data_IF_497896433265
#
_entry.id   IF_497896433265
#
_cell.length_a   1.000
_cell.length_b   1.000
_cell.length_c   1.000
_cell.angle_alpha   90.00
_cell.angle_beta   90.00
_cell.angle_gamma   90.00
#
_symmetry.space_group_name_H-M   'P 1'
#
loop_
_entity.id
_entity.type
_entity.pdbx_description
1 polymer ?
#
# COMPACT_ATOMS: atom_id res chain seq x y z
N UNK A 1 -7.02 44.47 -9.11
CA UNK A 1 -5.82 44.07 -9.30
C UNK A 1 -6.04 42.56 -8.88
N UNK A 2 -6.39 41.77 -9.93
CA UNK A 2 -6.91 40.18 -9.20
C UNK A 2 -5.23 39.63 -9.94
N UNK A 3 -4.64 38.92 -9.31
CA UNK A 3 -3.56 38.02 -9.71
C UNK A 3 -4.46 37.11 -9.51
N UNK A 4 -4.17 36.50 -11.19
CA UNK A 4 -4.07 35.06 -11.24
C UNK A 4 -3.17 34.27 -10.95
N UNK A 5 -3.05 33.11 -9.87
CA UNK A 5 -2.16 32.44 -10.07
C UNK A 5 -1.93 31.44 -10.64
N UNK A 6 -1.38 31.27 -11.81
CA UNK A 6 -1.22 30.47 -12.93
C UNK A 6 -0.98 29.10 -12.40
N UNK A 7 -2.09 27.86 -12.64
CA UNK A 7 -1.07 26.32 -12.49
C UNK A 7 0.16 26.11 -13.09
N UNK A 8 0.85 25.75 -12.65
CA UNK A 8 2.18 25.13 -13.21
C UNK A 8 2.00 23.85 -13.65
N UNK A 9 1.54 23.79 -14.69
CA UNK A 9 1.62 22.30 -15.69
C UNK A 9 3.46 21.78 -15.85
N UNK A 10 3.39 21.29 -14.43
CA UNK A 10 4.47 20.48 -14.89
C UNK A 10 4.64 19.41 -15.54
N UNK A 11 5.82 19.40 -16.83
CA UNK A 11 5.65 18.16 -17.88
C UNK A 11 5.78 16.88 -16.80
N UNK A 12 5.21 16.28 -17.19
CA UNK A 12 5.48 14.56 -16.72
C UNK A 12 6.51 13.86 -17.70
N UNK A 13 7.75 13.92 -16.70
CA UNK A 13 8.86 13.10 -17.53
C UNK A 13 8.51 11.63 -17.18
N UNK A 14 8.11 10.47 -18.07
CA UNK A 14 7.10 9.65 -18.75
C UNK A 14 7.84 7.88 -17.38
N UNK A 15 8.01 8.91 -16.26
CA UNK A 15 8.51 7.80 -15.58
C UNK A 15 7.38 7.86 -13.93
N UNK A 16 6.72 6.03 -13.97
CA UNK A 16 6.13 6.10 -12.85
C UNK A 16 6.99 6.57 -11.04
N UNK A 17 6.26 7.29 -10.64
CA UNK A 17 7.16 7.72 -9.13
C UNK A 17 6.88 6.87 -8.18
N UNK A 18 7.79 6.21 -7.57
CA UNK A 18 7.27 5.17 -6.70
C UNK A 18 7.03 5.48 -5.10
N UNK A 19 6.10 4.66 -4.68
CA UNK A 19 6.42 5.28 -3.02
C UNK A 19 7.92 4.72 -2.75
N UNK A 20 8.44 5.62 -2.04
CA UNK A 20 9.53 5.38 -1.12
C UNK A 20 9.32 5.28 0.14
N UNK A 21 9.84 4.34 0.70
CA UNK A 21 9.34 3.74 2.11
C UNK A 21 10.66 4.35 3.29
N UNK A 22 10.32 4.21 4.48
CA UNK A 22 11.33 5.00 4.82
C UNK A 22 12.49 4.22 5.86
N UNK A 23 12.35 2.48 5.16
CA UNK A 23 13.82 2.21 5.01
C UNK A 23 14.63 2.41 3.47
N UNK A 24 14.29 3.18 2.59
CA UNK A 24 14.01 3.34 1.47
C UNK A 24 14.12 1.93 -0.01
N UNK A 25 13.21 1.41 0.53
CA UNK A 25 12.58 0.26 -0.60
C UNK A 25 11.40 1.33 -1.41
N UNK A 26 11.39 1.08 -2.54
CA UNK A 26 10.21 1.14 -3.43
C UNK A 26 9.42 0.28 -3.74
N UNK A 27 8.05 0.66 -3.50
CA UNK A 27 6.65 0.13 -3.96
C UNK A 27 6.24 0.47 -4.84
N UNK A 28 4.94 0.02 -5.82
CA UNK A 28 4.42 1.08 -6.67
C UNK A 28 3.66 1.74 -6.10
N UNK A 29 3.33 3.35 -6.42
CA UNK A 29 2.43 3.86 -5.79
C UNK A 29 0.72 4.14 -6.28
N UNK A 30 -0.07 3.94 -5.51
CA UNK A 30 -1.20 3.99 -6.06
C UNK A 30 -1.74 5.34 -7.04
N UNK A 31 -2.58 5.31 -7.49
CA UNK A 31 -3.41 6.54 -8.45
C UNK A 31 -1.79 6.40 -9.67
N UNK A 32 -1.22 6.26 -9.80
CA UNK A 32 -0.09 6.87 -10.53
C UNK A 32 -0.33 5.66 -11.55
N UNK A 33 -0.96 6.14 -12.82
CA UNK A 33 -1.29 5.78 -14.30
C UNK A 33 -0.65 4.67 -15.08
N UNK A 34 1.30 5.47 -14.97
CA UNK A 34 1.85 4.65 -14.80
C UNK A 34 2.89 3.07 -14.47
N UNK A 35 2.14 2.75 -13.69
CA UNK A 35 1.95 2.09 -12.68
C UNK A 35 1.71 0.62 -13.27
N UNK A 36 2.83 -0.02 -13.81
CA UNK A 36 2.95 -1.81 -14.35
C UNK A 36 2.48 -2.67 -13.10
N UNK A 37 1.10 -3.03 -13.20
CA UNK A 37 0.78 -3.88 -11.81
C UNK A 37 1.15 -5.32 -12.37
N UNK A 38 1.24 -6.21 -12.24
CA UNK A 38 0.85 -8.19 -12.92
C UNK A 38 -0.86 -7.36 -12.58
N UNK A 39 -1.04 -9.15 -13.29
CA UNK A 39 -2.58 -9.13 -12.95
C UNK A 39 -2.43 -9.70 -11.31
N UNK A 40 -3.98 -9.56 -10.81
CA UNK A 40 -4.19 -10.02 -9.52
C UNK A 40 -4.85 -8.92 -8.83
N UNK A 41 -5.57 -9.01 -7.61
CA UNK A 41 -5.88 -8.44 -6.54
C UNK A 41 -4.76 -7.70 -5.68
N UNK A 42 -5.14 -6.35 -5.31
CA UNK A 42 -4.60 -5.32 -4.47
C UNK A 42 -4.97 -4.39 -3.89
N UNK A 43 -4.25 -4.16 -2.72
CA UNK A 43 -4.70 -2.61 -2.01
C UNK A 43 -3.75 -1.76 -2.37
N UNK A 44 -4.85 -0.64 -2.36
CA UNK A 44 -4.29 0.60 -3.14
C UNK A 44 -4.55 1.67 -1.66
N UNK A 45 -3.57 2.31 -0.93
CA UNK A 45 -3.66 3.30 0.27
C UNK A 45 -3.52 5.08 -0.29
N UNK A 46 -4.39 5.51 0.20
CA UNK A 46 -4.08 7.08 -0.22
C UNK A 46 -5.03 7.82 0.96
N UNK A 47 -4.81 9.22 0.63
CA UNK A 47 -5.00 10.46 1.63
C UNK A 47 -3.75 10.13 2.87
N UNK A 48 -2.61 9.75 2.34
CA UNK A 48 -1.69 9.76 3.71
C UNK A 48 -1.53 11.10 4.07
N UNK A 49 -0.78 10.67 5.50
CA UNK A 49 -0.08 11.83 6.25
C UNK A 49 1.04 11.44 7.31
N UNK A 50 2.22 11.72 7.49
CA UNK A 50 3.52 11.70 8.41
C UNK A 50 3.02 11.49 9.57
N UNK A 51 1.60 12.27 10.57
CA UNK A 51 1.37 12.20 11.72
C UNK A 51 0.04 12.02 12.12
N UNK A 52 -0.70 10.66 12.68
CA UNK A 52 -2.09 11.22 13.37
C UNK A 52 -2.66 12.16 13.23
N UNK A 53 -2.52 12.81 14.24
CA UNK A 53 -3.32 14.28 14.10
C UNK A 53 -2.82 15.40 13.43
N UNK A 54 -2.14 14.89 12.17
CA UNK A 54 -1.60 16.01 11.51
C UNK A 54 -3.43 16.58 10.39
N UNK A 55 -2.99 17.39 10.67
CA UNK A 55 -4.17 18.61 9.67
C UNK A 55 -3.96 18.96 8.18
N UNK A 56 -4.58 18.16 7.55
CA UNK A 56 -4.14 18.15 6.32
C UNK A 56 -4.69 19.29 5.35
N UNK A 57 -4.31 19.91 5.13
CA UNK A 57 -4.78 21.05 4.18
C UNK A 57 -5.16 21.04 3.17
N UNK A 58 -5.30 19.79 2.49
CA UNK A 58 -5.85 19.30 0.99
C UNK A 58 -6.08 17.55 1.62
N UNK A 59 -6.05 16.99 0.43
CA UNK A 59 -6.15 15.35 0.32
C UNK A 59 -5.01 14.48 1.16
N UNK A 60 -4.27 15.04 1.01
CA UNK A 60 -2.77 13.75 1.47
C UNK A 60 -1.75 13.90 0.21
N UNK A 61 -0.81 12.45 0.93
CA UNK A 61 -0.16 12.17 -0.33
C UNK A 61 -0.79 10.58 -0.85
N UNK A 62 -0.55 9.96 -2.06
CA UNK A 62 -0.63 8.74 -2.48
C UNK A 62 0.27 7.48 -1.50
N UNK A 63 -0.52 6.85 -1.11
CA UNK A 63 0.41 5.50 -0.86
C UNK A 63 1.13 4.40 -1.60
N UNK A 64 1.31 3.50 -1.09
CA UNK A 64 1.72 2.26 -2.10
C UNK A 64 0.65 1.46 -2.46
N UNK A 65 0.82 1.01 -3.73
CA UNK A 65 -0.08 -0.28 -3.66
C UNK A 65 0.52 -1.72 -3.23
N UNK A 66 -0.24 -2.68 -2.43
CA UNK A 66 0.23 -3.82 -1.75
C UNK A 66 -0.47 -4.81 -2.63
N UNK A 67 0.17 -5.47 -2.85
CA UNK A 67 -0.12 -7.09 -3.39
C UNK A 67 1.31 -7.72 -4.54
N UNK A 68 0.69 -8.30 -5.15
CA UNK A 68 -0.38 -9.24 -5.96
C UNK A 68 -1.26 -9.74 -4.07
N UNK A 69 -2.24 -10.21 -3.97
CA UNK A 69 -2.91 -10.49 -2.92
C UNK A 69 -3.64 -11.96 -3.11
N UNK A 70 -4.08 -13.12 -2.55
CA UNK A 70 -5.63 -13.81 -2.78
C UNK A 70 -6.26 -13.42 -1.98
N UNK A 71 -6.73 -13.08 -0.82
CA UNK A 71 -7.57 -12.20 -0.19
C UNK A 71 -7.14 -10.63 0.32
N UNK A 72 -8.41 -9.85 0.99
CA UNK A 72 -8.20 -8.77 1.83
C UNK A 72 -9.60 -9.20 2.53
N UNK A 73 -9.21 -9.41 3.93
CA UNK A 73 -10.01 -9.26 5.14
C UNK A 73 -10.26 -8.17 5.86
N UNK A 74 -11.26 -7.26 5.96
CA UNK A 74 -11.26 -6.22 7.02
C UNK A 74 -12.91 -6.62 8.49
N UNK A 75 -12.15 -6.85 9.68
CA UNK A 75 -13.23 -7.07 10.09
C UNK A 75 -13.09 -6.00 11.39
N UNK A 76 -14.68 -5.47 11.18
CA UNK A 76 -15.15 -4.12 12.21
C UNK A 76 -14.52 -2.71 11.57
N UNK A 77 -14.13 -2.79 10.64
CA UNK A 77 -12.99 -1.55 10.39
C UNK A 77 -12.14 -1.34 11.26
N UNK A 78 -11.44 -2.22 11.96
CA UNK A 78 -10.18 -2.18 13.02
C UNK A 78 -9.29 -3.24 12.45
N UNK A 79 -9.43 -4.47 11.82
CA UNK A 79 -8.29 -5.06 11.81
C UNK A 79 -8.24 -5.56 10.06
N UNK A 80 -6.86 -5.04 9.49
CA UNK A 80 -7.03 -5.17 7.99
C UNK A 80 -6.21 -6.32 7.95
N UNK A 81 -6.87 -7.67 7.53
CA UNK A 81 -5.73 -8.57 6.98
C UNK A 81 -4.98 -9.07 6.19
N UNK A 82 -4.11 -9.02 5.39
CA UNK A 82 -4.36 -9.64 3.85
C UNK A 82 -3.60 -10.82 3.60
N UNK A 83 -4.11 -11.42 2.85
CA UNK A 83 -3.19 -13.02 2.25
C UNK A 83 -2.73 -12.70 0.62
N UNK A 84 -1.30 -12.93 0.77
CA UNK A 84 -0.39 -12.55 -0.18
C UNK A 84 -0.25 -13.81 -1.34
N UNK A 85 -0.69 -13.27 -2.56
CA UNK A 85 -0.15 -14.75 -3.50
C UNK A 85 1.08 -15.30 -3.80
N UNK A 86 2.06 -14.73 -2.95
CA UNK A 86 3.54 -15.50 -2.88
C UNK A 86 4.23 -14.94 -0.90
N UNK A 87 4.60 -15.97 -0.97
CA UNK A 87 5.08 -15.03 0.65
C UNK A 87 6.49 -14.37 0.50
N UNK A 88 7.20 -14.33 -0.83
CA UNK A 88 8.41 -13.53 -1.25
C UNK A 88 7.60 -12.00 -1.59
N UNK A 89 6.43 -12.21 -1.76
CA UNK A 89 5.52 -10.69 -2.10
C UNK A 89 5.63 -10.58 -1.02
N UNK A 90 4.77 -10.94 0.08
CA UNK A 90 4.81 -10.27 1.17
C UNK A 90 6.02 -9.90 2.03
N UNK A 91 6.86 -10.78 2.33
CA UNK A 91 8.54 -10.16 2.98
C UNK A 91 8.96 -9.05 2.23
N UNK A 92 8.37 -8.65 1.10
CA UNK A 92 8.76 -7.31 0.39
C UNK A 92 8.03 -5.98 1.03
N UNK A 93 6.95 -6.14 1.25
CA UNK A 93 5.93 -5.54 2.06
C UNK A 93 6.05 -5.12 3.11
N UNK A 94 5.81 -6.69 3.94
CA UNK A 94 6.09 -6.95 5.65
C UNK A 94 7.32 -7.87 6.19
N UNK A 95 8.16 -7.46 5.80
CA UNK A 95 9.66 -7.96 6.25
C UNK A 95 9.56 -9.11 7.29
N UNK A 96 8.98 -8.59 8.22
CA UNK A 96 8.29 -8.93 10.16
C UNK A 96 7.63 -10.52 10.14
N UNK A 97 6.54 -10.78 8.69
CA UNK A 97 6.09 -11.71 8.73
C UNK A 97 6.68 -13.40 8.79
N UNK A 98 7.91 -13.36 8.44
CA UNK A 98 8.74 -14.23 8.57
C UNK A 98 8.80 -15.56 7.95
N UNK A 99 8.33 -16.40 8.80
CA UNK A 99 8.21 -18.00 8.37
C UNK A 99 7.15 -18.88 8.88
N UNK A 100 6.33 -19.58 8.04
CA UNK A 100 5.69 -20.48 8.50
C UNK A 100 6.18 -21.95 8.49
N UNK A 101 5.88 -22.69 9.38
CA UNK A 101 6.36 -24.80 9.41
C UNK A 101 5.34 -25.19 9.75
N UNK A 102 4.93 -26.33 8.32
CA UNK A 102 3.90 -26.94 8.08
C UNK A 102 4.33 -28.50 9.17
N UNK A 103 3.46 -28.54 10.32
CA UNK A 103 4.09 -28.66 11.36
C UNK A 103 3.65 -30.56 10.70
N UNK A 104 3.17 -30.96 9.52
CA UNK A 104 3.35 -32.33 8.69
C UNK A 104 4.06 -33.00 8.83
N UNK A 105 4.85 -32.04 7.49
CA UNK A 105 6.06 -32.23 6.95
C UNK A 105 7.23 -32.10 7.60
N UNK A 106 7.34 -30.56 8.67
CA UNK A 106 8.49 -30.13 8.75
C UNK A 106 9.17 -29.03 7.77
N UNK A 107 8.33 -28.94 6.59
CA UNK A 107 8.83 -27.78 5.24
C UNK A 107 8.28 -26.14 5.88
N UNK A 108 9.64 -26.09 5.54
CA UNK A 108 9.50 -23.71 6.19
C UNK A 108 9.28 -23.29 5.06
N UNK A 109 8.13 -22.33 4.91
CA UNK A 109 7.69 -21.66 3.75
C UNK A 109 7.61 -20.02 3.99
N UNK A 110 7.76 -19.13 3.40
CA UNK A 110 7.82 -17.81 4.07
C UNK A 110 6.42 -17.11 4.22
N UNK A 111 5.74 -16.67 5.45
CA UNK A 111 4.70 -16.68 5.60
C UNK A 111 3.59 -15.72 4.43
N UNK A 112 2.53 -15.81 4.44
CA UNK A 112 1.89 -15.06 2.99
C UNK A 112 0.75 -14.36 3.75
N UNK A 113 0.48 -14.37 5.15
CA UNK A 113 -0.39 -13.42 5.82
C UNK A 113 0.23 -12.58 6.26
N UNK A 114 -0.50 -11.05 6.55
CA UNK A 114 0.31 -9.65 7.26
C UNK A 114 -1.23 -9.16 7.67
N UNK A 115 -0.65 -8.59 8.94
CA UNK A 115 -2.05 -7.48 9.27
C UNK A 115 -1.77 -6.30 9.23
N UNK A 116 -2.38 -5.01 8.80
CA UNK A 116 -2.16 -3.66 8.88
C UNK A 116 -3.09 -3.40 9.99
N UNK A 117 -2.57 -2.57 10.87
CA UNK A 117 -3.36 -1.99 12.25
C UNK A 117 -4.24 -0.66 11.60
N UNK A 118 -5.23 -0.29 12.57
CA UNK A 118 -5.92 0.32 12.39
C UNK A 118 -5.93 1.74 13.58
N UNK A 119 -5.28 3.11 13.39
CA UNK A 119 -5.00 3.86 14.47
C UNK A 119 -5.90 4.99 14.20
N UNK A 120 -6.70 5.40 15.20
CA UNK A 120 -8.08 6.67 14.92
C UNK A 120 -8.36 6.59 13.49
N UNK A 121 -9.25 5.33 13.16
CA UNK A 121 -9.85 5.17 11.94
C UNK A 121 -8.68 5.51 10.79
N UNK A 122 -7.55 5.24 11.10
CA UNK A 122 -6.23 5.34 9.60
C UNK A 122 -5.67 4.46 9.79
N UNK A 123 -5.53 3.61 8.73
CA UNK A 123 -4.71 2.31 8.23
C UNK A 123 -2.86 2.83 8.24
N UNK A 124 -2.45 1.79 8.98
CA UNK A 124 -1.00 2.05 9.21
C UNK A 124 0.03 1.41 8.68
N UNK A 125 0.49 1.87 8.13
CA UNK A 125 1.89 1.18 7.02
C UNK A 125 3.15 2.21 6.88
N UNK A 126 3.89 1.72 7.17
CA UNK A 126 5.60 1.96 6.74
C UNK A 126 5.89 3.30 8.18
N UNK A 127 4.83 3.32 8.88
CA UNK A 127 5.37 4.41 10.30
C UNK A 127 4.23 6.09 9.71
N UNK A 128 3.38 5.85 8.45
CA UNK A 128 2.59 6.58 8.15
C UNK A 128 1.07 6.30 8.35
N UNK A 129 0.66 7.27 8.18
CA UNK A 129 -1.38 6.61 8.48
C UNK A 129 -1.99 7.36 7.11
N UNK A 130 -3.15 6.14 6.78
CA UNK A 130 -3.78 6.39 5.55
C UNK A 130 -5.27 6.53 5.95
N UNK A 131 -5.82 8.07 5.52
CA UNK A 131 -7.29 7.81 5.78
C UNK A 131 -8.27 6.82 5.15
N UNK A 132 -7.85 6.46 3.82
CA UNK A 132 -8.52 5.44 2.57
C UNK A 132 -8.09 4.63 2.24
N UNK A 133 -8.75 2.72 2.10
CA UNK A 133 -8.19 1.97 1.04
C UNK A 133 -8.92 1.40 0.17
N UNK A 134 -8.61 0.88 -0.95
CA UNK A 134 -9.32 0.47 -1.84
C UNK A 134 -8.51 -0.91 -2.21
N UNK A 135 -9.66 -1.83 -2.60
CA UNK A 135 -9.41 -3.03 -3.10
C UNK A 135 -9.61 -2.73 -4.79
N UNK A 136 -8.94 -3.65 -5.37
CA UNK A 136 -9.22 -3.41 -6.69
C UNK A 136 -8.31 -4.71 -7.14
N UNK A 137 -9.43 -5.23 -8.48
CA UNK A 137 -8.51 -6.36 -9.13
C UNK A 137 -7.51 -5.64 -10.66
N UNK A 138 -6.59 -6.17 -11.29
CA UNK A 138 -6.05 -5.87 -12.10
C UNK A 138 -6.20 -6.57 -13.22
N UNK A 139 -6.77 -7.12 -14.51
CA UNK A 139 -7.04 -8.03 -15.28
C UNK A 139 -6.07 -8.25 -16.09
N UNK A 140 -5.95 -9.35 -16.89
CA UNK A 140 -4.97 -9.70 -17.84
C UNK A 140 -5.45 -8.71 -18.69
N UNK A 141 -4.80 -8.10 -19.56
CA UNK A 141 -4.84 -7.08 -21.11
C UNK A 141 -4.74 -8.55 -22.66
#
# INVERSE_FOLDING_TARGET
>A
MSAASGSGTTAHTGVCEPFVRRDGRLLPRYNDGLTMLAPGLYLGLFHGRDAIDEILEDWGFDGPVIGPLESVHTTYAADVKLRFADGRIAGRHFPETGFVTNVATGERTRCVEASLNIADDLLVFDGRYFGDWTVFYVAQR
#
